data_IF_801116335411
#
_entry.id   IF_801116335411
#
_cell.length_a   1.000
_cell.length_b   1.000
_cell.length_c   1.000
_cell.angle_alpha   90.00
_cell.angle_beta   90.00
_cell.angle_gamma   90.00
#
_symmetry.space_group_name_H-M   'P 1'
#
loop_
_entity.id
_entity.type
_entity.pdbx_description
1 polymer ?
#
# COMPACT_ATOMS: atom_id res chain seq x y z
N UNK A 1 -4.58 29.10 -8.39
CA UNK A 1 -5.02 27.92 -8.44
C UNK A 1 -6.19 27.24 -7.53
N UNK A 2 -7.19 26.23 -7.86
CA UNK A 2 -7.99 25.53 -6.87
C UNK A 2 -8.39 24.56 -7.49
N UNK A 3 -8.44 23.15 -6.62
CA UNK A 3 -8.35 22.10 -6.83
C UNK A 3 -9.90 22.07 -6.50
N UNK A 4 -10.15 21.05 -7.58
CA UNK A 4 -11.97 20.64 -7.88
C UNK A 4 -11.90 18.79 -7.57
N UNK A 5 -11.38 18.65 -8.47
CA UNK A 5 -11.58 16.95 -8.29
C UNK A 5 -10.09 16.22 -8.84
N UNK A 6 -9.83 15.21 -8.28
CA UNK A 6 -8.65 14.25 -8.75
C UNK A 6 -9.24 12.82 -8.75
N UNK A 7 -8.89 12.41 -9.96
CA UNK A 7 -8.72 11.17 -10.37
C UNK A 7 -7.77 10.18 -10.96
N UNK A 8 -7.33 9.11 -10.86
CA UNK A 8 -8.83 8.61 -9.87
C UNK A 8 -8.24 9.34 -8.57
N UNK A 9 -9.54 9.03 -7.37
CA UNK A 9 -9.35 9.49 -5.77
C UNK A 9 -8.40 8.60 -4.91
N UNK A 10 -7.81 7.50 -5.57
CA UNK A 10 -7.41 6.51 -4.59
C UNK A 10 -6.32 5.89 -5.61
N UNK A 11 -5.36 4.87 -4.46
CA UNK A 11 -4.47 4.34 -5.35
C UNK A 11 -3.41 3.57 -3.85
N UNK A 12 -2.49 3.11 -4.55
CA UNK A 12 -1.88 2.35 -3.37
C UNK A 12 -0.41 2.93 -2.61
N UNK A 13 -0.67 2.23 -1.33
CA UNK A 13 0.64 2.53 -0.70
C UNK A 13 1.93 2.77 -1.08
N UNK A 14 2.07 1.95 -2.40
CA UNK A 14 3.23 1.40 -2.96
C UNK A 14 4.00 2.80 -3.74
N UNK A 15 2.84 3.72 -4.17
CA UNK A 15 2.63 5.08 -4.79
C UNK A 15 3.26 4.60 -6.42
N UNK A 16 3.50 5.53 -7.36
CA UNK A 16 3.43 5.60 -8.67
C UNK A 16 2.59 5.17 -9.19
N UNK A 17 1.16 5.50 -8.96
CA UNK A 17 -0.30 5.96 -10.08
C UNK A 17 0.17 7.19 -10.64
N UNK A 18 -0.10 6.73 -11.66
CA UNK A 18 -0.57 8.25 -12.46
C UNK A 18 -1.91 8.87 -12.02
N UNK A 19 -2.12 9.97 -11.88
CA UNK A 19 -3.35 10.94 -10.90
C UNK A 19 -3.55 12.20 -12.24
N UNK A 20 -4.78 12.26 -12.54
CA UNK A 20 -4.72 13.47 -13.04
C UNK A 20 -5.59 14.39 -11.70
N UNK A 21 -5.08 15.89 -11.75
CA UNK A 21 -5.78 16.74 -10.83
C UNK A 21 -6.66 17.86 -11.53
N UNK A 22 -7.77 18.23 -10.92
CA UNK A 22 -8.73 18.84 -12.06
C UNK A 22 -8.96 20.39 -10.96
N UNK A 23 -9.36 21.35 -11.99
CA UNK A 23 -8.94 22.55 -11.08
C UNK A 23 -9.02 23.61 -11.99
N UNK A 24 -8.36 24.59 -11.64
CA UNK A 24 -8.38 25.98 -12.24
C UNK A 24 -7.35 26.87 -12.09
N UNK A 25 -7.11 27.48 -13.00
CA UNK A 25 -5.24 28.61 -12.85
C UNK A 25 -4.34 27.65 -12.33
N UNK A 26 -4.17 26.82 -13.07
CA UNK A 26 -3.01 25.65 -13.08
C UNK A 26 -1.73 26.27 -14.42
N UNK A 27 -0.51 26.38 -14.06
CA UNK A 27 0.65 26.82 -14.90
C UNK A 27 2.05 25.73 -14.41
N UNK A 28 3.00 25.90 -15.27
CA UNK A 28 3.80 25.46 -15.19
C UNK A 28 4.83 25.73 -13.64
N UNK A 29 5.81 24.75 -13.49
CA UNK A 29 6.10 24.68 -12.28
C UNK A 29 4.84 24.67 -10.94
N UNK A 30 4.12 24.37 -11.32
CA UNK A 30 3.21 24.50 -9.93
C UNK A 30 2.91 22.63 -9.52
N UNK A 31 3.68 22.81 -7.79
CA UNK A 31 3.88 21.61 -7.41
C UNK A 31 2.50 20.95 -6.75
N UNK A 32 2.36 19.90 -6.33
CA UNK A 32 1.38 19.07 -6.11
C UNK A 32 1.90 18.36 -4.31
N UNK A 33 1.12 18.74 -3.24
CA UNK A 33 1.55 17.90 -2.26
C UNK A 33 0.33 16.70 -1.50
N UNK A 34 1.12 15.82 -1.71
CA UNK A 34 0.19 14.63 -0.85
C UNK A 34 0.48 14.63 0.27
N UNK A 35 -0.93 15.25 1.56
CA UNK A 35 -0.27 15.03 2.48
C UNK A 35 0.72 16.18 3.13
N UNK A 36 2.34 15.96 3.71
CA UNK A 36 3.05 16.59 3.49
C UNK A 36 4.61 16.11 2.23
N UNK A 37 3.73 14.92 1.59
CA UNK A 37 5.12 14.63 0.48
C UNK A 37 4.82 15.64 -0.99
N UNK A 38 5.88 16.22 -1.12
CA UNK A 38 6.21 17.08 -2.42
C UNK A 38 6.21 16.50 -3.90
N UNK A 39 5.65 16.26 -4.79
CA UNK A 39 5.82 15.72 -6.30
C UNK A 39 5.73 16.98 -6.81
N UNK A 40 6.39 16.60 -8.14
CA UNK A 40 6.40 17.24 -9.27
C UNK A 40 5.06 17.21 -10.16
N UNK A 41 4.72 17.74 -10.71
CA UNK A 41 3.48 17.99 -11.66
C UNK A 41 3.79 18.40 -12.77
N UNK A 42 2.97 17.85 -13.84
CA UNK A 42 3.08 17.80 -15.35
C UNK A 42 1.56 18.94 -16.00
N UNK A 43 2.24 20.09 -16.33
CA UNK A 43 0.94 20.14 -16.78
C UNK A 43 0.28 20.47 -18.42
N UNK A 44 -0.87 19.32 -18.04
CA UNK A 44 -1.63 19.20 -19.18
C UNK A 44 -2.22 20.52 -19.73
N UNK A 45 -3.10 21.20 -18.96
CA UNK A 45 -4.07 22.04 -19.66
C UNK A 45 -4.14 22.83 -18.36
N UNK A 46 -4.34 24.81 -18.14
CA UNK A 46 -4.38 25.26 -17.17
C UNK A 46 -5.67 24.91 -16.23
N UNK A 47 -6.82 23.36 -16.39
CA UNK A 47 -7.52 23.00 -16.16
C UNK A 47 -6.87 21.46 -15.17
N UNK A 48 -6.31 21.08 -15.85
CA UNK A 48 -5.48 19.35 -15.43
C UNK A 48 -4.30 19.48 -15.26
N UNK A 49 -3.77 18.79 -14.39
CA UNK A 49 -2.17 18.52 -14.18
C UNK A 49 -2.12 16.81 -13.59
N UNK A 50 -1.05 16.65 -14.34
CA UNK A 50 -1.09 14.68 -13.67
C UNK A 50 0.09 14.72 -13.14
N UNK A 51 0.37 13.93 -11.74
CA UNK A 51 1.00 13.23 -11.06
C UNK A 51 1.34 12.27 -10.63
N UNK A 52 2.26 12.00 -10.44
CA UNK A 52 2.85 10.40 -9.39
C UNK A 52 2.72 10.19 -8.12
N UNK A 53 1.70 9.53 -7.61
CA UNK A 53 1.71 9.34 -6.32
C UNK A 53 2.68 8.95 -5.59
N UNK A 54 3.11 9.91 -4.63
CA UNK A 54 4.22 9.24 -3.76
C UNK A 54 4.01 8.15 -3.01
N UNK A 55 5.26 7.07 -2.44
CA UNK A 55 4.94 6.55 -1.52
C UNK A 55 4.61 6.75 -0.38
N UNK A 56 3.41 5.73 0.09
CA UNK A 56 3.40 6.29 2.28
C UNK A 56 2.96 4.60 2.25
N UNK A 57 3.92 4.58 3.64
CA UNK A 57 3.61 3.42 4.25
C UNK A 57 2.32 2.64 5.43
N UNK A 58 1.58 4.32 5.51
CA UNK A 58 0.41 4.19 6.23
C UNK A 58 -0.61 4.59 4.95
N UNK A 59 -1.35 3.31 4.86
CA UNK A 59 -2.96 3.69 4.48
C UNK A 59 -4.02 4.74 4.67
N UNK A 60 -5.07 4.92 4.16
CA UNK A 60 -5.99 6.20 4.38
C UNK A 60 -5.80 7.23 4.21
N UNK A 61 -6.87 8.33 4.10
CA UNK A 61 -7.03 9.58 3.59
C UNK A 61 -5.61 10.85 3.51
N UNK A 62 -5.53 11.16 2.52
CA UNK A 62 -4.69 12.25 2.15
C UNK A 62 -5.01 13.44 1.82
N UNK A 63 -4.85 14.45 2.43
CA UNK A 63 -5.46 15.88 1.83
C UNK A 63 -4.34 16.28 0.62
N UNK A 64 -4.65 16.85 -0.30
CA UNK A 64 -4.27 17.58 -1.56
C UNK A 64 -4.24 18.73 -1.88
N UNK A 65 -2.66 19.33 -1.54
CA UNK A 65 -2.67 20.67 -1.76
C UNK A 65 -1.59 21.08 -2.68
N UNK A 66 -1.81 22.59 -3.21
CA UNK A 66 -0.47 23.12 -4.40
C UNK A 66 0.05 24.02 -3.96
N UNK A 67 1.49 23.92 -4.37
CA UNK A 67 2.61 24.58 -3.88
C UNK A 67 3.20 25.57 -4.78
N UNK A 68 3.59 26.71 -4.95
CA UNK A 68 4.65 27.13 -5.65
C UNK A 68 5.13 28.29 -5.17
N UNK A 69 6.86 28.26 -5.68
CA UNK A 69 7.47 29.08 -4.63
C UNK A 69 7.41 28.90 -3.38
N UNK A 70 7.61 28.33 -2.61
CA UNK A 70 7.03 28.11 -1.09
C UNK A 70 5.63 28.84 -0.67
N UNK A 71 5.08 28.95 -1.34
CA UNK A 71 3.42 29.68 -1.26
C UNK A 71 2.66 28.19 -1.69
N UNK A 72 1.65 28.28 -0.54
CA UNK A 72 0.55 26.36 -0.30
C UNK A 72 -0.48 27.53 -0.87
N UNK A 73 -1.49 26.63 -1.87
CA UNK A 73 -2.93 27.02 -2.11
C UNK A 73 -3.95 25.81 -1.64
N UNK A 74 -4.94 26.24 -1.59
CA UNK A 74 -6.45 24.80 -1.24
C UNK A 74 -6.24 24.23 0.22
N UNK A 75 -5.58 25.28 1.23
CA UNK A 75 -5.67 25.15 2.23
C UNK A 75 -7.26 24.89 2.91
N UNK A 76 -7.57 25.87 2.88
CA UNK A 76 -8.92 25.82 3.18
C UNK A 76 -9.75 24.62 2.28
N UNK A 77 -10.01 24.37 1.14
CA UNK A 77 -10.55 23.52 0.53
C UNK A 77 -9.22 22.03 -0.18
N UNK A 78 -9.15 21.42 0.75
CA UNK A 78 -8.09 20.50 -0.24
C UNK A 78 -8.57 19.66 -0.94
N UNK A 79 -8.07 19.06 -2.03
CA UNK A 79 -8.35 17.54 -2.67
C UNK A 79 -8.09 16.17 -1.82
N UNK A 80 -8.77 15.28 -1.62
CA UNK A 80 -8.62 14.18 -1.26
C UNK A 80 -8.03 12.85 -1.82
N UNK A 81 -7.15 12.28 -1.46
CA UNK A 81 -7.03 10.84 -2.25
C UNK A 81 -6.57 10.05 -0.76
N UNK A 82 -7.01 8.67 -1.59
CA UNK A 82 -6.89 7.52 -0.46
C UNK A 82 -6.16 6.31 -1.00
N UNK A 83 -4.91 6.60 0.37
CA UNK A 83 -3.75 5.74 0.23
C UNK A 83 -4.79 4.05 0.31
N UNK A 84 -4.68 2.85 -0.05
CA UNK A 84 -4.89 1.53 0.52
C UNK A 84 -4.12 0.93 0.16
N UNK A 85 -4.07 0.61 1.23
CA UNK A 85 -2.87 -1.03 1.38
C UNK A 85 -2.94 -2.23 0.45
N UNK A 86 -2.08 -2.98 0.23
CA UNK A 86 -2.11 -3.94 -0.66
C UNK A 86 -1.97 -5.25 -0.20
N UNK A 87 -3.35 -5.21 0.81
CA UNK A 87 -4.00 -6.52 1.17
C UNK A 87 -4.49 -7.44 0.49
N UNK A 88 -4.57 -8.01 -1.03
CA UNK A 88 -4.86 -8.39 -1.88
C UNK A 88 -3.68 -8.38 -3.17
N UNK A 89 -2.90 -8.59 -4.04
CA UNK A 89 -2.50 -8.82 -5.25
C UNK A 89 -3.61 -8.81 -6.18
N UNK A 90 -3.54 -7.45 -7.10
CA UNK A 90 -4.82 -6.69 -8.33
C UNK A 90 -3.41 -7.03 -9.28
N UNK A 91 -4.33 -7.81 -10.44
CA UNK A 91 -4.23 -7.37 -11.98
C UNK A 91 -3.29 -5.89 -12.39
N UNK A 92 -3.94 -5.26 -12.10
CA UNK A 92 -3.32 -3.55 -12.61
C UNK A 92 -2.40 -3.48 -11.46
N UNK A 93 -2.19 -4.06 -10.33
CA UNK A 93 -1.19 -3.48 -9.77
C UNK A 93 -0.13 -4.34 -10.40
N UNK A 94 0.40 -5.71 -10.67
CA UNK A 94 0.94 -6.53 -11.13
C UNK A 94 1.29 -5.79 -12.30
N UNK A 95 0.60 -5.11 -13.25
CA UNK A 95 1.33 -4.34 -14.31
C UNK A 95 1.91 -3.12 -13.83
N UNK A 96 1.72 -2.82 -12.92
CA UNK A 96 2.07 -1.38 -12.50
C UNK A 96 3.39 -1.64 -11.74
N UNK A 97 3.92 -2.60 -11.29
CA UNK A 97 5.05 -2.62 -11.03
C UNK A 97 6.10 -3.45 -11.87
N UNK A 98 5.39 -4.13 -12.85
CA UNK A 98 6.21 -4.57 -14.38
C UNK A 98 6.17 -3.20 -14.92
N UNK A 99 5.59 -2.41 -15.25
CA UNK A 99 5.78 -1.26 -16.09
C UNK A 99 7.23 -0.51 -15.15
N UNK A 100 7.68 -0.77 -13.95
CA UNK A 100 8.53 0.10 -13.75
C UNK A 100 9.96 -1.03 -13.29
N UNK A 101 9.61 -2.08 -13.02
CA UNK A 101 11.01 -2.84 -12.98
C UNK A 101 11.17 -3.61 -14.36
N UNK A 102 10.34 -3.72 -15.61
CA UNK A 102 11.02 -4.33 -16.77
C UNK A 102 11.77 -3.28 -17.47
N UNK A 103 13.19 -4.05 -17.83
CA UNK A 103 13.84 -3.18 -18.93
C UNK A 103 13.62 -2.55 -20.29
N UNK A 104 13.89 -1.28 -20.37
CA UNK A 104 13.34 -0.84 -21.40
C UNK A 104 14.52 -1.13 -22.81
N UNK A 105 13.83 -0.97 -23.99
CA UNK A 105 15.18 -1.33 -25.29
C UNK A 105 15.20 -0.13 -25.89
N UNK A 106 16.08 0.59 -26.49
CA UNK A 106 15.81 1.60 -27.75
C UNK A 106 14.95 1.39 -28.76
N UNK A 107 13.81 2.59 -28.68
CA UNK A 107 12.57 2.39 -29.58
C UNK A 107 11.44 2.03 -29.01
N UNK A 108 11.63 2.00 -27.26
CA UNK A 108 10.52 1.66 -26.90
C UNK A 108 9.67 2.67 -26.34
N UNK A 109 8.20 2.69 -26.60
CA UNK A 109 7.31 3.83 -26.10
C UNK A 109 7.27 4.14 -24.73
N UNK A 110 7.27 5.69 -24.34
CA UNK A 110 7.18 5.95 -23.05
C UNK A 110 6.24 4.99 -22.35
N UNK A 111 5.20 4.25 -22.32
CA UNK A 111 4.57 3.17 -21.44
C UNK A 111 4.80 1.74 -22.60
N UNK A 112 4.78 1.04 -22.03
CA UNK A 112 4.86 -0.36 -22.11
C UNK A 112 3.66 -1.07 -23.02
N UNK A 113 2.87 -1.92 -23.55
CA UNK A 113 2.07 -2.17 -23.88
C UNK A 113 1.87 -3.62 -22.53
N UNK A 114 0.55 -4.02 -22.00
CA UNK A 114 0.88 -5.44 -21.25
C UNK A 114 1.62 -6.53 -21.84
N UNK A 115 1.14 -6.84 -23.20
CA UNK A 115 1.84 -8.02 -23.73
C UNK A 115 3.15 -7.92 -23.07
N UNK A 116 3.68 -7.06 -24.03
CA UNK A 116 5.45 -7.12 -23.81
C UNK A 116 5.78 -6.80 -22.57
N UNK A 117 5.20 -6.23 -21.18
CA UNK A 117 5.52 -6.32 -20.41
C UNK A 117 5.41 -7.88 -19.65
N UNK A 118 4.59 -8.59 -20.26
CA UNK A 118 4.37 -10.00 -20.00
C UNK A 118 5.17 -10.81 -20.47
N UNK A 119 5.89 -10.43 -21.78
CA UNK A 119 6.79 -11.23 -22.44
C UNK A 119 8.03 -11.02 -21.61
N UNK A 120 8.39 -9.77 -21.39
CA UNK A 120 9.58 -9.65 -20.92
C UNK A 120 9.99 -9.91 -19.73
N UNK A 121 9.00 -10.18 -18.73
CA UNK A 121 8.88 -10.78 -17.74
C UNK A 121 9.08 -12.55 -17.64
N UNK A 122 8.52 -12.44 -18.47
CA UNK A 122 8.53 -14.21 -18.43
C UNK A 122 9.98 -14.07 -19.43
N UNK A 123 10.54 -14.05 -19.89
CA UNK A 123 12.04 -14.03 -20.55
C UNK A 123 13.24 -13.90 -19.31
N UNK A 124 12.72 -12.54 -18.83
CA UNK A 124 13.67 -13.44 -17.45
C UNK A 124 13.52 -13.96 -16.23
N UNK A 125 12.09 -14.64 -15.85
CA UNK A 125 11.73 -15.45 -15.27
C UNK A 125 12.52 -16.75 -15.99
N UNK A 126 12.44 -17.17 -16.56
CA UNK A 126 13.23 -18.36 -17.56
C UNK A 126 15.04 -17.96 -17.55
N UNK A 127 15.33 -17.19 -17.50
CA UNK A 127 16.90 -16.62 -17.42
C UNK A 127 17.33 -16.88 -15.82
N UNK A 128 16.39 -16.77 -14.96
CA UNK A 128 16.46 -16.50 -13.70
C UNK A 128 16.32 -18.12 -13.28
N UNK A 129 15.33 -18.93 -13.78
CA UNK A 129 15.25 -20.19 -13.04
C UNK A 129 15.62 -21.31 -14.49
N UNK A 130 15.69 -21.27 -15.67
CA UNK A 130 16.22 -22.27 -16.39
C UNK A 130 17.86 -22.32 -16.41
N UNK A 131 18.26 -22.16 -16.04
CA UNK A 131 20.11 -22.20 -16.07
C UNK A 131 20.47 -22.08 -14.37
N UNK A 132 20.63 -23.18 -13.66
CA UNK A 132 21.20 -23.07 -12.17
C UNK A 132 22.81 -22.36 -12.07
N UNK A 133 22.62 -21.13 -11.78
CA UNK A 133 23.84 -20.15 -11.63
C UNK A 133 24.38 -19.75 -10.16
N UNK A 134 25.21 -19.46 -9.84
CA UNK A 134 25.76 -19.27 -8.50
C UNK A 134 25.24 -18.00 -7.83
N UNK A 135 24.17 -17.33 -8.47
CA UNK A 135 23.80 -15.99 -8.07
C UNK A 135 22.28 -16.52 -7.86
N UNK A 136 21.88 -17.28 -8.65
CA UNK A 136 20.24 -17.76 -8.08
C UNK A 136 19.58 -17.42 -6.50
N UNK A 137 20.59 -17.74 -5.49
CA UNK A 137 20.22 -17.90 -4.17
C UNK A 137 19.97 -16.68 -3.65
N UNK A 138 21.07 -16.09 -3.91
CA UNK A 138 20.90 -14.32 -3.64
C UNK A 138 19.78 -13.54 -4.11
N UNK A 139 19.48 -13.89 -5.56
CA UNK A 139 18.53 -13.38 -5.95
C UNK A 139 17.38 -13.46 -5.52
N UNK A 140 16.82 -14.46 -5.45
CA UNK A 140 15.36 -15.25 -4.90
C UNK A 140 15.52 -14.68 -3.56
N UNK A 141 16.47 -14.63 -2.82
CA UNK A 141 16.59 -14.06 -1.20
C UNK A 141 15.74 -12.96 -1.25
N UNK A 142 16.25 -11.41 -2.39
CA UNK A 142 16.03 -10.35 -2.04
C UNK A 142 14.74 -10.17 -2.89
N UNK A 143 14.30 -11.07 -3.73
CA UNK A 143 12.88 -11.11 -4.21
C UNK A 143 11.55 -11.21 -3.28
N UNK A 144 12.16 -12.05 -2.04
CA UNK A 144 11.28 -12.65 -1.41
C UNK A 144 11.53 -11.44 -0.06
N UNK A 145 12.57 -10.91 0.39
CA UNK A 145 12.55 -9.54 1.16
C UNK A 145 11.49 -8.51 0.23
N UNK A 146 11.93 -8.10 -0.45
CA UNK A 146 10.88 -7.21 -1.65
C UNK A 146 9.59 -7.61 -1.25
N UNK A 147 8.89 -8.89 -1.66
CA UNK A 147 7.63 -9.55 -1.80
C UNK A 147 6.98 -9.31 -0.27
N UNK A 148 8.06 -9.51 0.97
CA UNK A 148 7.47 -9.42 2.06
C UNK A 148 7.38 -8.07 2.07
N UNK A 149 7.97 -6.90 2.26
CA UNK A 149 8.03 -5.59 2.12
C UNK A 149 6.95 -5.06 1.68
N UNK A 150 6.46 -5.40 0.51
CA UNK A 150 5.44 -5.38 -0.42
C UNK A 150 4.07 -5.31 0.40
N UNK A 151 3.85 -6.61 1.02
CA UNK A 151 2.84 -7.37 0.93
C UNK A 151 2.37 -7.21 2.63
N UNK A 152 3.80 -7.17 3.65
CA UNK A 152 3.47 -7.25 4.96
C UNK A 152 2.42 -6.07 5.56
N UNK A 153 1.59 -6.43 6.28
CA UNK A 153 0.81 -5.46 7.05
C UNK A 153 1.47 -4.69 8.20
N UNK A 154 1.44 -4.22 8.94
CA UNK A 154 1.79 -3.48 10.29
C UNK A 154 1.72 -4.56 11.08
N UNK A 155 2.55 -5.43 11.61
CA UNK A 155 2.24 -6.29 12.47
C UNK A 155 1.99 -5.38 13.73
N UNK A 156 0.82 -5.55 14.52
CA UNK A 156 0.89 -4.27 15.77
C UNK A 156 2.08 -4.66 16.52
N UNK A 157 2.76 -4.20 17.46
CA UNK A 157 3.91 -4.64 18.61
C UNK A 157 2.73 -5.26 19.31
N UNK A 158 3.58 -6.55 19.54
CA UNK A 158 2.65 -7.43 20.08
C UNK A 158 2.80 -6.94 21.88
N UNK A 159 1.82 -6.72 23.07
CA UNK A 159 1.78 -6.28 24.17
C UNK A 159 3.39 -7.33 24.53
N UNK A 160 4.46 -6.85 25.17
CA UNK A 160 5.74 -7.22 25.95
C UNK A 160 5.25 -8.73 26.79
N UNK A 161 5.19 -9.11 26.44
CA UNK A 161 5.39 -10.70 27.34
C UNK A 161 6.37 -10.01 28.68
N UNK A 162 5.63 -10.55 29.42
CA UNK A 162 6.30 -9.97 31.00
C UNK A 162 7.61 -10.97 30.87
N UNK A 163 8.98 -10.52 31.42
CA UNK A 163 10.04 -11.23 31.58
C UNK A 163 9.90 -12.34 32.43
N UNK A 164 10.07 -13.64 31.95
CA UNK A 164 10.20 -14.30 33.22
C UNK A 164 11.32 -14.70 33.60
N UNK A 165 12.07 -14.67 35.03
CA UNK A 165 13.06 -14.91 35.28
C UNK A 165 13.06 -16.92 35.55
N UNK A 166 14.30 -17.00 35.16
CA UNK A 166 14.91 -18.23 35.21
C UNK A 166 14.98 -18.83 36.91
N UNK A 167 15.09 -20.27 37.06
CA UNK A 167 15.47 -20.97 37.93
C UNK A 167 14.61 -22.62 38.29
N UNK A 168 15.50 -23.46 38.10
CA UNK A 168 15.48 -24.84 37.97
C UNK A 168 14.50 -26.19 39.14
N UNK A 169 13.52 -26.86 38.85
CA UNK A 169 13.42 -28.08 39.42
C UNK A 169 12.62 -27.89 41.09
N UNK A 170 12.06 -28.70 41.43
CA UNK A 170 11.48 -30.10 40.65
C UNK A 170 10.05 -30.64 41.16
N UNK A 171 9.32 -31.50 40.33
CA UNK A 171 8.29 -31.98 40.54
C UNK A 171 7.63 -32.30 42.30
N UNK A 172 6.47 -32.21 42.53
CA UNK A 172 6.15 -33.01 43.84
C UNK A 172 4.72 -33.05 43.51
N UNK A 173 3.84 -34.56 43.29
CA UNK A 173 2.62 -35.00 43.25
C UNK A 173 1.36 -34.95 44.77
N UNK A 174 0.58 -34.32 43.77
CA UNK A 174 -0.53 -34.12 45.25
C UNK A 174 -2.13 -33.78 44.60
N UNK A 175 -2.74 -35.06 45.01
CA UNK A 175 -3.80 -35.69 44.86
C UNK A 175 -5.43 -34.81 45.59
N UNK A 176 -6.28 -34.59 44.81
CA UNK A 176 -7.54 -35.31 45.47
C UNK A 176 -8.07 -33.15 45.95
N UNK A 177 -9.47 -32.88 46.08
CA UNK A 177 -10.61 -33.62 45.23
C UNK A 177 -11.74 -32.80 45.24
N UNK A 178 -12.72 -32.93 44.65
CA UNK A 178 -14.70 -32.64 44.62
C UNK A 178 -14.76 -30.88 44.92
N UNK A 179 -15.59 -30.91 44.30
CA UNK A 179 -16.90 -30.30 44.45
C UNK A 179 -17.77 -30.02 43.02
N UNK A 180 -18.96 -30.35 42.35
CA UNK A 180 -19.65 -29.29 41.40
C UNK A 180 -20.60 -29.74 42.41
N UNK A 181 -22.22 -28.49 42.24
CA UNK A 181 -22.47 -28.69 40.74
C UNK A 181 -23.05 -26.86 40.87
N UNK A 182 -23.55 -26.90 40.09
CA UNK A 182 -24.87 -26.12 39.18
C UNK A 182 -25.28 -24.06 39.55
N UNK A 183 -25.23 -23.78 38.28
CA UNK A 183 -26.43 -23.25 38.35
C UNK A 183 -26.17 -21.99 36.38
N UNK A 184 -27.38 -22.66 36.23
CA UNK A 184 -27.97 -22.50 34.36
C UNK A 184 -28.93 -21.30 34.89
N UNK A 185 -28.29 -20.31 33.63
CA UNK A 185 -29.42 -18.51 33.82
C UNK A 185 -29.36 -18.65 32.27
N UNK A 186 -30.51 -19.61 31.72
CA UNK A 186 -31.07 -19.16 30.17
C UNK A 186 -31.78 -17.54 30.63
N UNK A 187 -30.92 -16.50 30.13
CA UNK A 187 -32.03 -15.37 29.78
C UNK A 187 -32.81 -15.54 28.48
N UNK A 188 -33.94 -15.33 28.94
CA UNK A 188 -35.02 -15.29 27.77
C UNK A 188 -35.21 -14.00 27.41
N UNK A 189 -35.45 -13.52 26.17
CA UNK A 189 -36.23 -12.43 25.33
C UNK A 189 -37.37 -12.82 24.55
N UNK A 190 -38.38 -11.46 24.81
CA UNK A 190 -39.52 -11.43 24.32
C UNK A 190 -39.33 -11.09 22.55
N UNK A 191 -39.86 -11.54 21.67
CA UNK A 191 -40.25 -11.11 20.32
C UNK A 191 -41.63 -10.15 20.39
N UNK A 192 -41.30 -8.71 20.17
CA UNK A 192 -42.46 -7.84 19.64
C UNK A 192 -44.09 -8.34 18.66
N UNK A 193 -44.72 -7.71 18.76
CA UNK A 193 -45.86 -7.70 18.07
C UNK A 193 -45.88 -7.21 16.41
N UNK A 194 -46.23 -7.64 15.22
CA UNK A 194 -46.93 -7.32 14.25
C UNK A 194 -47.99 -8.63 14.11
N UNK A 195 -49.24 -8.67 12.82
CA UNK A 195 -49.29 -6.78 11.96
C UNK A 195 -49.74 -6.16 12.49
#
# INVERSE_FOLDING_TARGET
PCIKAISPGEGWTTGGATVIVIGDNFFDGLQVVFGNVLVWSELITPHAIRVQTPPRHIPGVVEVTLSYKSKQFCKGAPGRFVYTALNEPTIDYGFQRLQKVIPRHPGDPERLPKEVLLKRAADLAEALYGVPGSNQELLLKRAADVAEALYSTPRAPGPLGPLAPSHPHPAVVGINAFSSPLAIAVGDAPPGPEP
#
